data_IF_539118716641
#
_entry.id   IF_539118716641
#
_cell.length_a   1.000
_cell.length_b   1.000
_cell.length_c   1.000
_cell.angle_alpha   90.00
_cell.angle_beta   90.00
_cell.angle_gamma   90.00
#
_symmetry.space_group_name_H-M   'P 1'
#
loop_
_entity.id
_entity.type
_entity.pdbx_description
1 polymer ?
#
# COMPACT_ATOMS: atom_id res chain seq x y z
N UNK A 1 -33.10 31.15 -5.77
CA UNK A 1 -33.36 30.43 -6.18
C UNK A 1 -33.20 29.64 -5.28
N UNK A 2 -33.67 28.24 -4.32
CA UNK A 2 -32.55 27.34 -3.68
C UNK A 2 -31.90 26.45 -3.94
N UNK A 3 -30.86 26.20 -3.51
CA UNK A 3 -29.86 25.22 -3.04
C UNK A 3 -30.72 23.73 -4.26
N UNK A 4 -31.47 23.49 -2.88
CA UNK A 4 -32.29 22.14 -3.43
C UNK A 4 -33.14 22.07 -4.41
N UNK A 5 -33.60 23.68 -4.85
CA UNK A 5 -34.59 23.14 -6.32
C UNK A 5 -33.63 23.07 -7.23
N UNK A 6 -32.59 23.64 -7.03
CA UNK A 6 -31.46 23.94 -8.41
C UNK A 6 -30.96 22.58 -8.76
N UNK A 7 -30.61 21.54 -7.27
CA UNK A 7 -30.18 20.55 -7.79
C UNK A 7 -31.43 19.35 -8.26
N UNK A 8 -32.51 19.53 -7.87
CA UNK A 8 -33.85 18.61 -7.91
C UNK A 8 -34.34 18.95 -9.78
N UNK A 9 -34.03 20.43 -10.37
CA UNK A 9 -34.09 20.84 -11.48
C UNK A 9 -33.38 20.17 -12.67
N UNK A 10 -31.79 19.80 -11.75
CA UNK A 10 -30.56 19.56 -12.26
C UNK A 10 -30.59 17.75 -12.64
N UNK A 11 -31.56 16.87 -11.88
CA UNK A 11 -31.67 15.41 -11.88
C UNK A 11 -32.55 15.46 -12.74
N UNK A 12 -33.87 16.43 -12.37
CA UNK A 12 -35.24 16.31 -13.47
C UNK A 12 -34.88 16.07 -15.24
N UNK A 13 -33.88 17.25 -15.57
CA UNK A 13 -33.46 17.58 -16.51
C UNK A 13 -32.58 16.18 -17.09
N UNK A 14 -31.50 16.15 -16.35
CA UNK A 14 -31.08 14.46 -16.52
C UNK A 14 -31.30 13.05 -17.13
N UNK A 15 -32.81 12.96 -16.02
CA UNK A 15 -33.55 12.19 -16.49
C UNK A 15 -34.15 12.04 -17.40
N UNK A 16 -34.93 13.25 -18.17
CA UNK A 16 -35.47 13.84 -19.53
C UNK A 16 -34.46 13.26 -20.87
N UNK A 17 -33.13 13.73 -20.40
CA UNK A 17 -31.58 13.47 -21.46
C UNK A 17 -32.10 11.55 -21.19
N UNK A 18 -31.47 11.35 -20.37
CA UNK A 18 -31.15 9.79 -20.69
C UNK A 18 -31.98 8.80 -21.27
N UNK A 19 -33.34 9.28 -20.67
CA UNK A 19 -34.83 8.78 -21.41
C UNK A 19 -34.66 8.55 -22.91
N UNK A 20 -34.22 10.10 -23.01
CA UNK A 20 -34.00 10.32 -25.01
C UNK A 20 -32.51 9.97 -25.17
N UNK A 21 -31.89 9.31 -24.40
CA UNK A 21 -30.33 8.49 -24.80
C UNK A 21 -29.17 9.31 -24.83
N UNK A 22 -29.59 10.39 -24.98
CA UNK A 22 -28.63 11.92 -24.85
C UNK A 22 -27.51 11.70 -23.30
N UNK A 23 -26.71 10.65 -23.45
CA UNK A 23 -25.81 10.62 -22.87
C UNK A 23 -25.03 12.14 -22.44
N UNK A 24 -24.20 12.47 -23.48
CA UNK A 24 -23.31 13.12 -23.14
C UNK A 24 -23.93 14.78 -23.16
N UNK A 25 -25.28 15.06 -23.27
CA UNK A 25 -26.19 16.26 -22.59
C UNK A 25 -26.26 15.70 -21.15
N UNK A 26 -26.53 14.75 -20.68
CA UNK A 26 -26.74 14.48 -19.66
C UNK A 26 -25.68 14.14 -18.74
N UNK A 27 -24.20 14.39 -19.05
CA UNK A 27 -23.18 14.21 -18.70
C UNK A 27 -22.47 15.87 -18.47
N UNK A 28 -22.84 16.30 -19.29
CA UNK A 28 -22.68 18.09 -19.30
C UNK A 28 -23.53 18.39 -18.40
N UNK A 29 -25.22 18.16 -18.37
CA UNK A 29 -25.73 18.98 -17.49
C UNK A 29 -25.18 18.41 -15.50
N UNK A 30 -25.08 17.21 -15.75
CA UNK A 30 -25.27 16.68 -14.28
C UNK A 30 -22.89 17.11 -13.80
N UNK A 31 -22.71 17.08 -14.61
CA UNK A 31 -21.21 17.71 -14.33
C UNK A 31 -20.99 19.04 -14.25
N UNK A 32 -21.75 20.05 -15.43
CA UNK A 32 -21.10 21.24 -15.00
C UNK A 32 -22.25 22.09 -13.73
N UNK A 33 -23.32 21.15 -13.39
CA UNK A 33 -24.07 21.07 -12.27
C UNK A 33 -23.83 20.46 -11.15
N UNK A 34 -22.95 20.11 -10.82
CA UNK A 34 -22.26 19.51 -9.93
C UNK A 34 -21.13 20.61 -9.26
N UNK A 35 -19.82 21.04 -10.48
CA UNK A 35 -18.99 21.76 -10.20
C UNK A 35 -20.02 23.45 -9.51
N UNK A 36 -21.17 23.76 -10.44
CA UNK A 36 -21.46 25.10 -9.90
C UNK A 36 -21.98 24.88 -8.56
N UNK A 37 -22.74 23.62 -7.76
CA UNK A 37 -22.84 23.36 -6.62
C UNK A 37 -22.04 23.43 -5.79
N UNK A 38 -21.00 22.67 -6.03
CA UNK A 38 -19.39 22.79 -5.37
C UNK A 38 -18.84 24.13 -5.04
N UNK A 39 -18.82 24.93 -6.11
CA UNK A 39 -18.37 26.38 -6.01
C UNK A 39 -18.88 27.31 -5.31
N UNK A 40 -20.41 26.85 -5.11
CA UNK A 40 -21.36 27.17 -4.24
C UNK A 40 -21.52 27.41 -2.92
N UNK A 41 -20.11 26.21 -2.29
CA UNK A 41 -20.11 25.49 -1.14
C UNK A 41 -21.62 24.75 -0.74
N UNK A 42 -22.36 24.28 -2.08
CA UNK A 42 -23.49 23.33 -1.22
C UNK A 42 -22.99 21.91 -1.49
N UNK A 43 -21.86 21.08 -0.89
CA UNK A 43 -20.87 20.22 -0.62
C UNK A 43 -22.50 19.35 -1.16
N UNK A 44 -22.86 18.48 -0.22
CA UNK A 44 -23.98 17.41 -0.46
C UNK A 44 -24.36 17.32 -1.52
N UNK A 45 -25.07 18.32 -2.32
CA UNK A 45 -26.29 18.27 -3.64
C UNK A 45 -24.87 18.40 -4.43
N UNK A 46 -23.47 19.13 -4.64
CA UNK A 46 -22.63 18.82 -5.80
C UNK A 46 -21.98 17.39 -5.38
N UNK A 47 -21.78 17.02 -4.44
CA UNK A 47 -21.14 15.62 -4.13
C UNK A 47 -22.38 14.90 -4.37
N UNK A 48 -23.62 14.45 -4.40
CA UNK A 48 -24.61 13.81 -4.88
C UNK A 48 -24.50 13.86 -6.38
N UNK A 49 -25.02 15.08 -6.92
CA UNK A 49 -24.85 15.07 -8.69
C UNK A 49 -23.32 14.18 -8.93
N UNK A 50 -22.59 14.52 -8.61
CA UNK A 50 -21.34 13.84 -9.00
C UNK A 50 -21.23 12.61 -8.99
N UNK A 51 -21.77 11.58 -7.84
CA UNK A 51 -21.87 10.41 -7.88
C UNK A 51 -23.29 9.94 -8.75
N UNK A 52 -23.88 10.51 -9.31
CA UNK A 52 -24.90 10.70 -10.26
C UNK A 52 -24.39 10.83 -11.64
N UNK A 53 -23.45 11.74 -11.60
CA UNK A 53 -22.69 11.57 -12.68
C UNK A 53 -21.68 10.41 -13.23
N UNK A 54 -21.40 9.40 -12.14
CA UNK A 54 -20.41 8.89 -12.51
C UNK A 54 -21.43 7.26 -12.92
N UNK A 55 -22.81 6.83 -12.01
CA UNK A 55 -23.95 6.37 -12.73
C UNK A 55 -24.12 6.72 -14.05
N UNK A 56 -24.11 8.09 -14.61
CA UNK A 56 -24.24 8.24 -16.05
C UNK A 56 -23.12 7.50 -17.14
N UNK A 57 -21.59 7.70 -16.32
CA UNK A 57 -20.83 7.05 -17.26
C UNK A 57 -20.95 5.69 -17.23
N UNK A 58 -21.44 4.98 -16.21
CA UNK A 58 -21.50 3.43 -16.04
C UNK A 58 -22.99 3.13 -16.77
N UNK A 59 -24.16 3.78 -17.11
CA UNK A 59 -24.98 3.43 -17.95
C UNK A 59 -24.57 3.87 -19.31
N UNK A 60 -24.04 5.02 -19.49
CA UNK A 60 -23.72 5.46 -20.95
C UNK A 60 -22.16 4.32 -21.79
N UNK A 61 -21.57 3.67 -21.24
CA UNK A 61 -20.30 2.64 -21.17
C UNK A 61 -18.89 3.96 -21.58
N UNK A 62 -19.22 4.91 -21.00
CA UNK A 62 -18.36 6.20 -21.13
C UNK A 62 -17.02 5.34 -20.69
N UNK A 63 -16.05 5.69 -21.32
CA UNK A 63 -14.57 5.31 -21.51
C UNK A 63 -13.34 5.97 -20.27
N UNK A 64 -12.85 5.32 -19.41
CA UNK A 64 -12.02 6.35 -18.48
C UNK A 64 -10.76 6.88 -19.66
N UNK A 65 -11.65 7.86 -20.15
CA UNK A 65 -9.83 9.04 -20.93
C UNK A 65 -9.86 10.30 -20.66
N UNK A 66 -9.25 10.96 -20.82
CA UNK A 66 -8.59 11.91 -20.45
C UNK A 66 -9.66 13.17 -20.08
N UNK A 67 -11.01 12.97 -20.44
CA UNK A 67 -11.62 14.33 -20.08
C UNK A 67 -12.75 13.67 -19.11
N UNK A 68 -13.32 12.55 -19.22
CA UNK A 68 -13.79 11.94 -17.77
C UNK A 68 -13.08 12.08 -16.61
N UNK A 69 -11.74 11.57 -16.67
CA UNK A 69 -10.95 11.65 -16.00
C UNK A 69 -10.62 13.10 -14.94
N UNK A 70 -9.86 14.68 -15.81
CA UNK A 70 -10.09 15.82 -15.99
C UNK A 70 -11.20 16.10 -15.29
N UNK A 71 -12.72 15.71 -15.93
CA UNK A 71 -13.99 16.08 -14.76
C UNK A 71 -14.28 15.95 -14.13
N UNK A 72 -13.63 14.14 -13.37
CA UNK A 72 -13.92 13.23 -12.17
C UNK A 72 -12.65 14.15 -11.04
N UNK A 73 -11.61 14.61 -11.08
CA UNK A 73 -10.67 15.49 -10.23
C UNK A 73 -10.70 16.58 -10.36
N UNK A 74 -11.22 17.67 -11.27
CA UNK A 74 -11.95 18.68 -11.03
C UNK A 74 -13.51 18.67 -9.56
N UNK A 75 -13.76 17.89 -10.23
CA UNK A 75 -15.23 18.49 -8.97
C UNK A 75 -14.94 17.43 -7.80
N UNK A 76 -13.65 15.87 -7.64
CA UNK A 76 -13.14 15.90 -6.34
C UNK A 76 -12.42 16.91 -5.73
N UNK A 77 -11.28 18.15 -6.39
CA UNK A 77 -10.46 19.19 -5.80
C UNK A 77 -11.47 20.31 -5.24
N UNK A 78 -12.71 20.26 -5.65
CA UNK A 78 -13.49 21.46 -5.33
C UNK A 78 -14.83 20.60 -4.42
N UNK A 79 -14.48 19.39 -3.72
CA UNK A 79 -14.97 18.84 -2.77
C UNK A 79 -14.18 19.32 -1.48
N UNK A 80 -15.26 19.20 -0.59
CA UNK A 80 -14.41 19.73 0.77
C UNK A 80 -13.78 18.15 1.42
N UNK A 81 -12.81 18.12 1.97
CA UNK A 81 -12.22 16.77 2.88
C UNK A 81 -13.05 16.15 4.04
N UNK A 82 -14.49 15.84 3.36
CA UNK A 82 -14.98 15.10 4.10
C UNK A 82 -15.75 13.43 3.37
N UNK A 83 -16.78 13.56 4.39
CA UNK A 83 -17.36 12.39 4.29
C UNK A 83 -17.91 12.47 2.46
N UNK A 84 -18.51 13.32 2.16
CA UNK A 84 -19.26 13.14 0.87
C UNK A 84 -18.12 13.30 -0.63
N UNK A 85 -16.84 13.82 -0.39
CA UNK A 85 -15.80 13.58 -1.24
C UNK A 85 -15.14 12.03 -0.99
N UNK A 86 -15.24 11.42 -0.12
CA UNK A 86 -15.20 10.05 0.01
C UNK A 86 -15.75 9.14 -0.65
N UNK A 87 -17.63 9.30 -0.73
CA UNK A 87 -18.23 8.91 -1.64
C UNK A 87 -18.14 8.91 -3.04
N UNK A 88 -17.24 10.31 -3.36
CA UNK A 88 -17.25 10.70 -4.92
C UNK A 88 -15.85 10.15 -5.32
N UNK A 89 -14.83 9.72 -4.25
CA UNK A 89 -13.84 9.25 -4.46
C UNK A 89 -13.92 7.54 -5.02
N UNK A 90 -14.78 7.08 -3.84
CA UNK A 90 -15.10 5.93 -3.83
C UNK A 90 -16.14 5.21 -5.11
N UNK A 91 -17.10 6.24 -5.47
CA UNK A 91 -17.89 5.90 -6.80
C UNK A 91 -17.00 5.81 -7.98
N UNK A 92 -16.22 6.96 -8.33
CA UNK A 92 -15.64 7.36 -9.09
C UNK A 92 -13.97 5.70 -9.37
N UNK A 93 -13.38 5.27 -8.37
CA UNK A 93 -12.43 4.31 -8.40
C UNK A 93 -13.32 3.28 -8.75
N UNK A 94 -14.64 2.50 -8.18
CA UNK A 94 -15.48 1.86 -8.69
C UNK A 94 -15.52 1.98 -9.75
N UNK A 95 -16.08 2.34 -10.36
CA UNK A 95 -16.39 2.99 -11.97
C UNK A 95 -14.98 2.79 -12.91
N UNK A 96 -14.07 3.17 -12.43
CA UNK A 96 -12.64 3.74 -13.17
C UNK A 96 -12.30 1.69 -13.39
N UNK A 97 -12.39 0.92 -12.13
CA UNK A 97 -12.08 -0.33 -12.38
C UNK A 97 -12.76 -1.59 -13.67
N UNK A 98 -14.33 -1.10 -13.68
CA UNK A 98 -14.83 -1.80 -15.10
C UNK A 98 -14.04 -0.96 -16.31
N UNK A 99 -14.31 0.45 -16.05
CA UNK A 99 -14.25 1.59 -17.55
C UNK A 99 -12.75 1.02 -18.31
N UNK A 100 -11.76 0.64 -17.19
CA UNK A 100 -10.51 0.44 -17.62
C UNK A 100 -10.23 -0.50 -17.52
N UNK A 101 -10.86 -1.77 -17.01
CA UNK A 101 -10.59 -3.07 -17.11
C UNK A 101 -9.56 -3.38 -16.22
N UNK A 102 -8.84 -2.40 -15.05
CA UNK A 102 -8.22 -2.49 -13.89
C UNK A 102 -8.38 -2.76 -12.91
N UNK A 103 -8.14 -4.28 -12.01
CA UNK A 103 -8.52 -4.56 -10.53
C UNK A 103 -8.13 -2.93 -9.27
N UNK A 104 -7.35 -2.56 -9.78
CA UNK A 104 -6.35 -0.98 -9.04
C UNK A 104 -7.28 -0.32 -9.38
N UNK A 105 -8.26 -0.07 -10.31
CA UNK A 105 -9.08 1.19 -10.95
C UNK A 105 -8.07 1.92 -11.44
N UNK A 106 -7.90 3.06 -12.35
CA UNK A 106 -7.46 3.79 -13.45
C UNK A 106 -6.51 4.52 -12.71
N UNK A 107 -5.01 4.06 -13.30
CA UNK A 107 -3.63 4.58 -12.70
C UNK A 107 -3.70 5.92 -12.88
N UNK A 108 -3.85 6.77 -13.86
CA UNK A 108 -4.03 7.80 -13.83
C UNK A 108 -4.89 9.47 -12.88
N UNK A 109 -6.12 8.66 -12.59
CA UNK A 109 -6.83 8.87 -12.05
C UNK A 109 -6.72 8.95 -10.73
N UNK A 110 -6.27 7.43 -10.00
CA UNK A 110 -5.45 7.43 -8.96
C UNK A 110 -4.12 8.56 -8.17
N UNK A 111 -3.24 8.64 -9.28
CA UNK A 111 -2.16 8.99 -8.94
C UNK A 111 -2.97 10.94 -8.92
N UNK A 112 -4.01 10.92 -9.56
CA UNK A 112 -4.36 12.68 -9.21
C UNK A 112 -5.20 12.79 -8.08
N UNK A 113 -6.05 11.95 -7.52
CA UNK A 113 -6.50 11.89 -6.15
C UNK A 113 -5.64 11.92 -5.35
N UNK A 114 -4.68 10.59 -5.27
CA UNK A 114 -3.67 10.84 -4.75
C UNK A 114 -2.64 12.17 -4.42
N UNK A 115 -2.23 13.09 -5.23
CA UNK A 115 -1.42 14.24 -5.35
C UNK A 115 -2.39 15.02 -4.57
N UNK A 116 -3.55 15.11 -5.17
CA UNK A 116 -4.86 16.19 -4.21
C UNK A 116 -4.64 15.60 -2.57
N UNK A 117 -5.12 14.49 -2.05
CA UNK A 117 -4.66 14.33 -0.67
C UNK A 117 -4.10 14.41 0.25
N UNK A 118 -2.53 14.62 -0.77
CA UNK A 118 -1.36 14.47 -0.48
C UNK A 118 -0.56 16.15 -0.07
N UNK A 119 -1.24 17.28 -1.22
CA UNK A 119 -1.43 18.40 -1.02
C UNK A 119 -1.58 18.82 0.26
N UNK A 120 -3.05 18.04 0.32
CA UNK A 120 -3.92 19.04 1.81
C UNK A 120 -3.28 18.03 2.75
N UNK A 121 -2.23 17.49 3.00
CA UNK A 121 -1.68 16.91 4.31
C UNK A 121 -2.12 15.01 4.82
N UNK A 122 -3.41 14.93 3.82
CA UNK A 122 -3.80 13.83 3.80
C UNK A 122 -3.01 12.64 3.96
N UNK A 123 -2.05 12.40 3.80
CA UNK A 123 -0.80 11.50 3.78
C UNK A 123 -1.25 10.13 3.93
N UNK A 124 -2.44 9.85 4.63
CA UNK A 124 -2.80 8.26 5.00
C UNK A 124 -3.72 7.94 4.12
N UNK A 125 -4.93 8.68 3.39
CA UNK A 125 -5.66 8.74 2.88
C UNK A 125 -5.13 8.49 1.46
N UNK A 126 -3.63 9.80 0.97
CA UNK A 126 -3.42 9.00 -0.36
C UNK A 126 -2.32 7.83 -0.77
N UNK A 127 -1.70 7.17 0.63
CA UNK A 127 -1.04 6.10 0.47
C UNK A 127 -1.73 5.03 -0.14
N UNK A 128 -3.34 4.61 -0.05
CA UNK A 128 -3.18 3.83 -0.54
C UNK A 128 -3.55 4.18 -2.62
N UNK A 129 -4.24 4.95 -2.81
CA UNK A 129 -4.01 6.01 -4.19
C UNK A 129 -2.78 5.24 -4.60
N UNK A 130 -1.21 5.82 -4.31
CA UNK A 130 0.05 5.68 -5.03
C UNK A 130 -0.20 4.36 -5.31
N UNK A 131 0.16 3.85 -4.20
CA UNK A 131 0.02 2.13 -4.53
C UNK A 131 -0.56 1.50 -5.43
N UNK A 132 -2.01 1.51 -5.59
CA UNK A 132 -2.85 1.39 -6.43
C UNK A 132 -2.42 1.70 -7.88
N UNK A 133 -1.89 3.11 -7.98
CA UNK A 133 -1.30 3.81 -9.19
C UNK A 133 -0.08 3.26 -9.76
N UNK A 134 0.75 2.62 -9.29
CA UNK A 134 1.78 2.17 -9.53
C UNK A 134 1.68 0.50 -9.79
N UNK A 135 0.28 0.00 -9.36
CA UNK A 135 0.24 -1.11 -9.66
C UNK A 135 0.37 -1.63 -11.71
N UNK A 136 0.56 -2.60 -12.03
CA UNK A 136 0.77 -2.17 -13.41
C UNK A 136 -0.55 -3.14 -14.00
N UNK A 137 -1.34 -2.38 -14.96
CA UNK A 137 -2.82 -3.57 -15.37
C UNK A 137 -2.68 -4.38 -16.21
N UNK A 138 -3.70 -5.45 -15.65
CA UNK A 138 -3.34 -6.49 -16.93
C UNK A 138 -3.44 -6.49 -18.41
N UNK A 139 -3.08 -7.20 -19.40
CA UNK A 139 -3.24 -7.56 -20.39
C UNK A 139 -4.78 -6.96 -21.04
N UNK A 140 -4.89 -6.30 -21.77
CA UNK A 140 -5.98 -5.86 -22.11
C UNK A 140 -6.81 -4.56 -21.88
N UNK A 141 -6.31 -4.04 -20.70
CA UNK A 141 -6.17 -3.00 -19.68
C UNK A 141 -6.48 -1.39 -21.11
N UNK A 142 -7.03 -0.96 -20.82
CA UNK A 142 -7.10 0.86 -21.26
C UNK A 142 -6.38 1.96 -20.59
N UNK A 143 -5.67 1.24 -19.44
CA UNK A 143 -5.12 2.29 -17.63
C UNK A 143 -3.38 2.14 -18.50
N UNK A 144 -2.89 3.05 -18.10
CA UNK A 144 -1.49 3.19 -18.39
C UNK A 144 -0.86 4.10 -17.00
N UNK A 145 0.26 3.11 -16.51
CA UNK A 145 1.08 3.41 -15.05
C UNK A 145 2.03 4.43 -15.48
N UNK A 146 1.52 5.71 -14.75
CA UNK A 146 2.66 7.10 -15.04
C UNK A 146 3.69 6.60 -14.48
N UNK A 147 4.32 7.25 -15.74
CA UNK A 147 6.09 6.64 -15.35
C UNK A 147 6.62 7.65 -13.65
N UNK A 148 5.95 8.94 -14.06
CA UNK A 148 6.09 9.45 -12.62
C UNK A 148 5.93 8.73 -11.48
N UNK A 149 4.92 7.85 -11.22
CA UNK A 149 4.15 7.40 -10.07
C UNK A 149 5.11 6.95 -8.61
N UNK A 150 6.19 6.19 -9.17
CA UNK A 150 6.40 6.03 -8.31
C UNK A 150 7.48 7.15 -7.40
N UNK A 151 8.33 7.77 -8.37
CA UNK A 151 8.84 9.19 -7.93
C UNK A 151 7.72 10.39 -6.98
N UNK A 152 6.27 10.69 -7.32
CA UNK A 152 5.52 11.19 -6.81
C UNK A 152 5.08 10.82 -5.57
N UNK A 153 5.33 9.02 -5.12
CA UNK A 153 4.92 8.43 -4.02
C UNK A 153 5.91 8.52 -3.04
N UNK A 154 7.14 8.24 -3.49
CA UNK A 154 8.17 8.43 -2.90
C UNK A 154 8.60 9.96 -2.20
N UNK A 155 7.97 11.06 -3.09
CA UNK A 155 7.88 12.58 -2.31
C UNK A 155 7.50 12.60 -1.58
N UNK A 156 6.23 12.25 -1.64
CA UNK A 156 5.12 11.70 -0.92
C UNK A 156 5.42 11.54 0.93
N UNK A 157 6.01 9.86 0.83
CA UNK A 157 6.47 9.46 1.50
C UNK A 157 7.59 10.10 2.34
N UNK A 158 8.70 10.83 2.27
CA UNK A 158 9.01 12.36 3.07
C UNK A 158 8.69 12.86 3.74
N UNK A 159 7.36 13.81 2.39
CA UNK A 159 6.94 14.72 3.32
C UNK A 159 6.02 14.37 4.16
N UNK A 160 5.65 13.53 4.71
CA UNK A 160 4.86 13.11 5.60
C UNK A 160 5.72 12.21 6.56
N UNK A 161 6.78 11.59 6.08
CA UNK A 161 7.62 11.37 7.76
C UNK A 161 8.49 12.65 7.99
N UNK A 162 8.45 13.66 7.33
CA UNK A 162 8.64 14.89 7.74
C UNK A 162 7.66 15.46 8.53
N UNK A 163 6.98 15.95 8.43
CA UNK A 163 5.43 16.14 8.91
C UNK A 163 5.27 15.20 10.42
N UNK A 164 5.47 13.87 10.30
CA UNK A 164 5.04 13.12 11.31
C UNK A 164 6.51 13.19 12.26
N UNK A 165 7.32 13.84 12.12
CA UNK A 165 8.64 13.76 13.10
C UNK A 165 8.47 15.46 13.56
N UNK A 166 8.15 16.54 12.86
CA UNK A 166 7.48 17.37 13.66
C UNK A 166 6.63 17.49 14.38
N UNK A 167 5.25 16.06 14.29
CA UNK A 167 4.33 16.52 15.38
C UNK A 167 4.82 15.34 16.59
N UNK A 168 5.94 14.41 16.31
CA UNK A 168 6.66 13.80 17.49
C UNK A 168 7.43 14.41 18.62
N UNK A 169 8.08 15.41 17.65
CA UNK A 169 8.83 16.23 18.38
C UNK A 169 7.75 17.37 19.71
N UNK A 170 6.72 17.45 19.39
CA UNK A 170 5.51 18.16 20.57
C UNK A 170 5.26 17.26 21.58
N UNK A 171 5.62 15.78 21.08
CA UNK A 171 4.68 15.10 22.35
C UNK A 171 5.55 15.24 23.74
N UNK A 172 5.07 15.22 24.89
CA UNK A 172 5.52 15.27 26.32
C UNK A 172 6.48 14.22 26.71
N UNK A 173 8.06 14.24 26.87
CA UNK A 173 8.71 13.44 27.02
C UNK A 173 9.49 13.12 25.42
N UNK A 174 9.09 14.12 24.69
CA UNK A 174 9.82 13.47 23.45
C UNK A 174 11.32 14.41 23.69
N UNK A 175 12.87 13.91 23.39
CA UNK A 175 13.80 14.65 23.60
C UNK A 175 14.52 14.30 21.95
N UNK A 176 14.32 14.17 21.23
CA UNK A 176 14.91 13.90 19.99
C UNK A 176 14.04 15.13 19.03
N UNK A 177 15.52 15.38 18.44
CA UNK A 177 15.36 16.22 17.27
C UNK A 177 14.49 15.72 16.33
N UNK A 178 13.45 16.70 15.41
CA UNK A 178 13.11 15.56 14.10
C UNK A 178 13.66 15.30 13.02
N UNK A 179 15.36 16.00 12.92
CA UNK A 179 16.29 15.47 12.28
C UNK A 179 16.53 13.79 13.09
N UNK A 180 16.37 13.75 13.87
CA UNK A 180 16.64 12.47 14.48
C UNK A 180 15.66 11.26 14.01
N UNK A 181 14.37 11.44 14.40
CA UNK A 181 12.90 11.04 14.06
C UNK A 181 13.11 10.87 12.69
N UNK A 182 13.29 11.19 12.09
CA UNK A 182 13.24 11.23 10.32
C UNK A 182 13.90 10.11 10.18
N UNK A 183 15.34 10.39 10.76
CA UNK A 183 16.84 8.92 10.15
C UNK A 183 15.66 7.42 10.85
N UNK A 184 15.48 7.80 12.29
CA UNK A 184 14.76 6.28 12.29
C UNK A 184 14.25 5.40 12.25
N UNK A 185 12.96 6.37 12.00
CA UNK A 185 11.50 5.76 11.51
C UNK A 185 11.78 6.31 9.61
N UNK A 186 12.73 6.60 8.90
CA UNK A 186 13.28 6.58 7.51
C UNK A 186 12.71 5.06 7.27
N UNK A 187 13.05 3.92 7.41
CA UNK A 187 13.03 2.96 7.22
C UNK A 187 11.30 2.25 7.30
N UNK A 188 10.61 2.60 8.46
CA UNK A 188 9.54 2.27 8.66
C UNK A 188 8.45 2.57 7.24
N UNK A 189 8.63 4.12 7.33
CA UNK A 189 7.73 4.46 5.97
C UNK A 189 8.47 4.25 4.58
N UNK A 190 9.70 3.26 4.00
CA UNK A 190 10.26 2.84 3.31
C UNK A 190 9.30 1.26 3.00
N UNK A 191 8.85 0.66 4.02
CA UNK A 191 8.49 -0.33 4.21
C UNK A 191 6.78 -0.46 3.85
N UNK A 192 6.09 0.77 4.02
CA UNK A 192 4.65 1.25 4.11
C UNK A 192 4.67 1.30 2.67
N UNK A 193 5.88 1.37 1.43
CA UNK A 193 5.71 1.40 0.12
C UNK A 193 6.18 0.28 -0.71
N UNK A 194 7.56 -0.39 0.07
CA UNK A 194 7.83 -1.27 -0.50
C UNK A 194 7.26 -2.80 -0.61
N UNK A 195 6.90 -3.18 0.30
CA UNK A 195 6.33 -4.03 1.13
C UNK A 195 4.88 -4.49 0.23
N UNK A 196 3.97 -3.80 0.32
CA UNK A 196 2.63 -4.00 -0.64
C UNK A 196 2.87 -3.78 -2.06
N UNK A 197 4.00 -2.96 -2.78
CA UNK A 197 3.78 -2.78 -3.96
C UNK A 197 4.83 -4.36 -4.10
N UNK A 198 5.64 -4.89 -3.80
CA UNK A 198 6.15 -6.02 -4.02
C UNK A 198 4.73 -7.01 -3.90
N UNK A 199 4.04 -7.41 -2.69
CA UNK A 199 2.75 -8.13 -2.60
C UNK A 199 1.79 -8.07 -3.73
N UNK A 200 1.65 -6.67 -4.70
CA UNK A 200 1.20 -6.52 -5.50
C UNK A 200 1.54 -6.83 -7.03
N UNK A 201 2.38 -7.19 -7.05
CA UNK A 201 3.68 -7.73 -8.50
C UNK A 201 3.97 -6.54 -9.14
N UNK A 202 4.89 -5.61 -8.37
CA UNK A 202 4.89 -4.17 -8.65
C UNK A 202 6.25 -3.63 -8.48
N UNK A 203 7.37 -5.17 -8.52
CA UNK A 203 8.99 -5.14 -8.46
C UNK A 203 9.60 -3.67 -8.96
N UNK A 204 9.23 -3.18 -9.97
CA UNK A 204 9.80 -2.26 -10.96
C UNK A 204 9.46 -0.65 -10.16
N UNK A 205 8.15 -0.87 -9.90
CA UNK A 205 7.65 0.93 -8.86
C UNK A 205 8.38 0.60 -7.62
N UNK A 206 8.43 -0.10 -7.05
CA UNK A 206 9.03 -0.44 -5.73
C UNK A 206 10.63 -0.25 -5.64
N UNK A 207 11.31 -0.67 -6.65
CA UNK A 207 12.14 -0.04 -7.31
C UNK A 207 12.88 1.31 -7.58
N UNK A 208 11.33 1.88 -8.33
CA UNK A 208 11.43 3.36 -8.98
C UNK A 208 11.35 4.15 -7.48
N UNK A 209 10.34 3.91 -7.20
CA UNK A 209 9.97 4.36 -5.20
C UNK A 209 11.12 4.58 -4.40
N UNK A 210 12.00 3.35 -4.46
CA UNK A 210 12.94 3.32 -3.16
C UNK A 210 14.50 3.74 -3.29
N UNK A 211 15.03 3.97 -4.79
CA UNK A 211 16.12 4.65 -5.16
C UNK A 211 15.32 6.10 -5.36
N UNK A 212 14.36 6.58 -5.43
CA UNK A 212 14.32 8.34 -5.05
C UNK A 212 14.22 8.61 -3.82
N UNK A 213 12.82 7.52 -2.63
CA UNK A 213 13.10 8.05 -1.14
C UNK A 213 14.51 7.66 -0.87
N UNK A 214 15.57 7.12 -0.57
CA UNK A 214 17.17 7.21 -0.56
C UNK A 214 17.75 8.10 -0.70
N UNK A 215 17.54 8.52 -2.23
CA UNK A 215 18.48 9.56 -2.67
C UNK A 215 18.24 10.80 -2.17
N UNK A 216 16.89 11.07 -1.52
CA UNK A 216 16.57 12.30 -1.23
C UNK A 216 16.47 12.06 0.23
N UNK A 217 16.09 10.96 0.80
CA UNK A 217 16.82 11.34 2.61
C UNK A 217 18.26 11.22 2.56
N UNK A 218 18.82 10.57 1.93
CA UNK A 218 20.46 10.74 2.40
C UNK A 218 21.49 12.63 1.74
N UNK A 219 20.87 13.09 1.27
CA UNK A 219 21.27 14.29 0.23
C UNK A 219 20.33 14.98 1.75
N UNK A 220 18.94 15.03 2.66
CA UNK A 220 18.86 15.48 3.51
C UNK A 220 19.37 15.27 5.01
N UNK A 221 19.79 13.79 5.07
CA UNK A 221 20.60 13.05 6.18
C UNK A 221 21.78 12.14 5.76
N UNK A 222 22.75 12.81 5.50
CA UNK A 222 24.36 12.08 5.63
C UNK A 222 24.62 10.86 6.39
N UNK A 223 24.49 11.26 7.85
CA UNK A 223 24.73 10.74 8.73
C UNK A 223 23.34 9.77 8.63
N UNK A 224 22.86 9.25 8.05
CA UNK A 224 22.24 7.82 7.96
C UNK A 224 22.91 6.68 7.13
N UNK A 225 24.17 7.25 6.03
CA UNK A 225 25.29 6.38 5.46
C UNK A 225 26.21 5.75 6.86
N UNK A 226 26.31 4.65 6.71
CA UNK A 226 27.55 4.04 7.45
C UNK A 226 28.58 4.33 6.85
N UNK A 227 30.11 4.57 7.57
CA UNK A 227 31.26 4.79 6.84
C UNK A 227 31.89 3.70 6.08
N UNK A 228 31.59 3.36 4.98
CA UNK A 228 32.29 2.76 4.08
C UNK A 228 32.55 2.41 2.87
N UNK A 229 33.29 2.30 2.17
CA UNK A 229 33.52 2.55 1.06
C UNK A 229 33.91 1.73 0.14
N UNK A 230 33.40 1.32 -1.36
CA UNK A 230 32.44 2.13 -1.79
C UNK A 230 31.03 2.03 -0.70
N UNK A 231 30.11 3.43 -0.74
CA UNK A 231 28.61 3.50 -0.09
C UNK A 231 27.94 4.43 -1.34
N UNK A 232 27.16 3.65 -1.92
CA UNK A 232 26.29 2.47 -1.99
C UNK A 232 27.41 1.11 -2.47
N UNK A 233 27.04 0.05 -2.31
CA UNK A 233 27.84 -1.11 -2.40
C UNK A 233 27.39 -1.70 -3.49
N UNK A 234 28.27 -2.22 -4.43
CA UNK A 234 27.35 -3.50 -5.25
C UNK A 234 26.44 -4.54 -4.30
N UNK A 235 25.56 -5.15 -5.00
CA UNK A 235 24.83 -6.16 -4.76
C UNK A 235 25.43 -7.37 -4.92
N UNK A 236 25.86 -8.04 -3.93
CA UNK A 236 25.96 -9.52 -4.00
C UNK A 236 25.06 -10.50 -3.42
N UNK A 237 25.43 -11.73 -4.19
CA UNK A 237 24.27 -12.79 -3.74
C UNK A 237 24.12 -13.17 -1.85
N UNK A 238 23.73 -13.53 -1.08
CA UNK A 238 23.83 -13.12 -0.25
C UNK A 238 24.35 -14.77 0.04
N UNK A 239 25.57 -14.60 1.33
CA UNK A 239 26.43 -16.32 1.73
C UNK A 239 25.24 -17.40 2.04
N UNK A 240 25.69 -18.45 1.49
CA UNK A 240 25.22 -19.69 1.07
C UNK A 240 23.77 -19.69 0.07
N UNK A 241 23.91 -18.86 -0.36
CA UNK A 241 23.09 -18.79 -1.86
C UNK A 241 23.92 -19.93 -2.57
N UNK A 242 25.27 -19.82 -3.13
CA UNK A 242 25.86 -20.65 -3.67
C UNK A 242 26.46 -21.73 -2.74
N UNK A 243 25.93 -23.08 -3.78
CA UNK A 243 26.00 -24.52 -3.34
C UNK A 243 26.88 -24.82 -4.53
N UNK A 244 28.05 -26.04 -3.91
CA UNK A 244 29.03 -27.07 -5.20
C UNK A 244 28.15 -27.51 -6.25
N UNK A 245 27.18 -27.88 -5.78
CA UNK A 245 25.97 -28.75 -6.85
C UNK A 245 25.14 -27.68 -7.35
N UNK A 246 25.11 -26.57 -6.74
CA UNK A 246 23.88 -25.60 -7.93
C UNK A 246 24.68 -24.20 -7.98
N UNK A 247 25.43 -23.43 -8.48
CA UNK A 247 25.67 -22.29 -8.56
C UNK A 247 24.75 -21.62 -8.34
N UNK A 248 24.57 -20.34 -7.49
CA UNK A 248 23.36 -19.37 -7.36
C UNK A 248 23.42 -18.48 -9.10
N UNK A 249 22.24 -18.01 -9.43
CA UNK A 249 22.44 -16.96 -11.09
C UNK A 249 23.19 -15.80 -10.82
N UNK A 250 23.71 -15.21 -11.49
CA UNK A 250 24.42 -13.93 -11.35
C UNK A 250 23.45 -13.33 -11.02
N UNK A 251 23.78 -11.72 -10.10
CA UNK A 251 22.58 -11.22 -10.04
C UNK A 251 22.53 -9.86 -10.90
N UNK A 252 21.30 -9.33 -10.98
CA UNK A 252 20.92 -8.58 -11.57
C UNK A 252 21.85 -7.29 -11.83
N UNK A 253 22.53 -6.74 -13.24
CA UNK A 253 23.56 -5.79 -13.38
C UNK A 253 23.21 -4.29 -12.53
N UNK A 254 24.00 -3.94 -12.48
CA UNK A 254 23.86 -2.66 -11.57
C UNK A 254 23.10 -2.25 -10.65
N UNK A 255 22.75 -3.40 -9.72
CA UNK A 255 21.39 -3.12 -8.46
C UNK A 255 22.82 -2.82 -7.20
N UNK A 256 22.58 -1.67 -7.04
CA UNK A 256 23.73 -1.02 -5.35
C UNK A 256 22.35 -1.05 -4.52
N UNK A 257 22.93 -1.38 -3.43
CA UNK A 257 22.77 -1.33 -1.99
C UNK A 257 23.78 -0.41 -1.14
N UNK A 258 23.00 0.98 -0.75
CA UNK A 258 23.35 1.74 0.76
C UNK A 258 23.40 0.96 1.60
N UNK A 259 24.64 1.02 2.70
CA UNK A 259 24.99 0.64 3.56
C UNK A 259 24.60 1.64 4.99
N UNK A 260 22.96 1.66 5.56
CA UNK A 260 22.89 2.35 6.09
C UNK A 260 22.40 2.35 7.90
N UNK A 261 22.27 3.41 8.68
CA UNK A 261 22.37 2.76 10.55
C UNK A 261 20.92 2.37 10.52
N UNK A 262 19.87 2.43 9.51
CA UNK A 262 18.49 1.77 10.00
C UNK A 262 18.08 0.73 9.38
N UNK A 263 17.77 -0.57 9.90
CA UNK A 263 17.72 -2.11 10.15
C UNK A 263 16.71 -2.11 9.21
N UNK A 264 15.49 -1.37 9.12
CA UNK A 264 13.97 -1.48 8.10
C UNK A 264 15.06 -1.04 6.50
N UNK A 265 15.34 0.08 6.82
CA UNK A 265 15.80 0.40 5.80
C UNK A 265 17.08 -0.38 4.66
N UNK A 266 17.53 -0.96 5.17
CA UNK A 266 18.46 -2.27 4.92
C UNK A 266 17.80 -3.33 4.28
N UNK A 267 16.62 -3.82 5.41
CA UNK A 267 15.50 -4.84 4.80
C UNK A 267 14.85 -4.75 3.62
N UNK A 268 14.11 -3.35 3.37
CA UNK A 268 13.41 -2.88 2.35
C UNK A 268 14.35 -2.67 1.42
N UNK A 269 15.33 -2.30 1.42
CA UNK A 269 16.76 -2.74 0.02
C UNK A 269 16.99 -4.42 -0.28
N UNK A 270 17.19 -5.22 0.86
CA UNK A 270 18.02 -6.02 0.44
C UNK A 270 16.47 -7.35 0.04
N UNK A 271 15.40 -6.58 0.26
CA UNK A 271 14.46 -7.19 -0.23
C UNK A 271 13.74 -7.04 -1.21
N UNK A 272 13.62 -5.81 -1.78
CA UNK A 272 13.86 -6.06 -3.13
C UNK A 272 14.57 -6.14 -4.25
N UNK A 273 15.92 -6.29 -3.60
CA UNK A 273 17.21 -6.81 -4.29
C UNK A 273 16.88 -8.27 -4.84
N UNK A 274 16.71 -9.46 -3.55
CA UNK A 274 16.30 -10.41 -3.91
C UNK A 274 15.49 -10.61 -4.89
N UNK A 275 13.67 -10.06 -4.48
CA UNK A 275 12.70 -10.23 -5.53
C UNK A 275 13.24 -10.03 -7.06
N UNK A 276 14.42 -9.01 -7.39
CA UNK A 276 14.45 -8.62 -8.76
C UNK A 276 15.78 -9.63 -8.98
N UNK A 277 16.40 -10.61 -8.37
CA UNK A 277 17.40 -11.37 -8.57
C UNK A 277 17.14 -12.85 -8.85
N UNK A 278 15.18 -13.06 -8.10
CA UNK A 278 14.38 -13.92 -8.03
C UNK A 278 13.63 -14.02 -9.25
N UNK A 279 13.63 -12.84 -9.81
CA UNK A 279 12.67 -12.95 -11.05
C UNK A 279 13.41 -12.98 -12.14
N UNK A 280 14.79 -12.27 -12.20
CA UNK A 280 15.67 -11.99 -13.17
C UNK A 280 16.55 -13.97 -13.82
N UNK A 281 16.40 -14.80 -12.28
CA UNK A 281 16.40 -15.96 -12.28
C UNK A 281 15.97 -16.83 -13.26
N UNK A 282 14.51 -16.98 -13.55
CA UNK A 282 13.08 -17.41 -13.91
C UNK A 282 12.84 -17.15 -15.00
N UNK A 283 13.28 -15.61 -15.31
CA UNK A 283 13.50 -15.07 -16.86
C UNK A 283 14.35 -15.48 -17.74
N UNK A 284 15.27 -16.18 -16.79
CA UNK A 284 17.08 -16.59 -17.94
C UNK A 284 16.71 -17.85 -18.42
N UNK A 285 15.48 -18.91 -18.13
CA UNK A 285 15.44 -19.55 -18.44
C UNK A 285 15.53 -20.94 -17.82
N UNK A 286 15.32 -20.23 -16.17
CA UNK A 286 14.85 -21.25 -15.09
C UNK A 286 13.47 -21.59 -15.09
N UNK A 287 12.69 -22.61 -14.72
CA UNK A 287 11.44 -23.09 -14.78
C UNK A 287 10.94 -22.92 -13.00
N UNK A 288 12.27 -22.40 -12.19
CA UNK A 288 11.76 -22.10 -10.97
C UNK A 288 13.07 -21.13 -10.30
N UNK A 289 12.68 -20.69 -8.91
CA UNK A 289 13.54 -19.95 -7.88
C UNK A 289 14.61 -20.66 -7.65
N UNK A 290 15.75 -20.64 -8.11
CA UNK A 290 16.76 -21.55 -7.19
C UNK A 290 17.14 -21.76 -5.49
N UNK A 291 17.18 -22.75 -4.85
CA UNK A 291 17.02 -22.95 -4.13
C UNK A 291 18.03 -21.68 -3.45
N UNK A 292 18.73 -21.36 -3.26
CA UNK A 292 20.18 -20.81 -2.68
C UNK A 292 19.42 -19.59 -2.35
N UNK A 293 18.41 -18.71 -3.64
CA UNK A 293 18.18 -17.44 -3.42
C UNK A 293 16.60 -17.28 -2.21
N UNK A 294 16.02 -18.88 -2.65
CA UNK A 294 14.94 -19.02 -1.55
C UNK A 294 15.30 -19.28 0.07
N UNK A 295 16.78 -19.59 0.15
CA UNK A 295 17.10 -19.93 1.06
C UNK A 295 17.78 -18.58 1.89
N UNK A 296 18.37 -17.56 0.71
CA UNK A 296 18.48 -15.82 1.23
C UNK A 296 17.81 -15.60 2.08
N UNK A 297 16.30 -15.57 1.13
CA UNK A 297 15.12 -15.09 1.70
C UNK A 297 14.82 -15.45 2.78
N UNK A 298 14.85 -16.73 3.80
CA UNK A 298 14.20 -17.00 4.52
C UNK A 298 15.10 -16.28 5.70
N UNK A 299 16.61 -16.87 4.90
CA UNK A 299 17.69 -16.12 6.39
C UNK A 299 17.34 -14.79 6.70
N UNK A 300 16.89 -13.64 5.45
CA UNK A 300 17.21 -12.26 5.47
C UNK A 300 15.38 -12.33 6.63
N UNK A 301 14.32 -13.03 6.24
CA UNK A 301 13.20 -12.51 7.15
C UNK A 301 13.52 -12.93 8.47
N UNK A 302 13.97 -14.23 8.47
CA UNK A 302 14.46 -14.73 10.19
C UNK A 302 15.14 -13.40 10.70
N UNK A 303 16.32 -13.38 10.11
CA UNK A 303 17.49 -12.27 10.74
C UNK A 303 16.70 -10.84 10.95
N UNK A 304 15.60 -10.41 10.13
CA UNK A 304 14.91 -8.61 10.14
C UNK A 304 13.22 -9.56 11.36
N UNK A 305 13.07 -10.31 11.28
CA UNK A 305 12.47 -10.90 12.59
C UNK A 305 12.95 -10.49 14.06
N UNK A 306 14.34 -10.75 13.94
CA UNK A 306 15.26 -11.31 15.57
C UNK A 306 15.79 -9.53 15.18
N UNK A 307 16.17 -9.25 14.76
CA UNK A 307 17.27 -7.74 14.88
C UNK A 307 16.53 -6.18 13.74
N UNK A 308 14.90 -6.38 13.60
CA UNK A 308 14.54 -5.54 12.53
C UNK A 308 13.80 -4.44 13.69
N UNK A 309 14.01 -3.19 13.45
CA UNK A 309 13.33 -2.14 13.70
C UNK A 309 12.09 -2.41 14.00
N UNK A 310 11.14 -1.01 14.47
CA UNK A 310 9.64 -1.07 14.89
C UNK A 310 8.77 -1.93 14.03
N UNK A 311 9.39 -1.28 12.90
CA UNK A 311 8.35 -2.06 11.52
C UNK A 311 7.90 -3.32 11.22
N UNK A 312 8.97 -4.23 12.01
CA UNK A 312 8.68 -5.59 11.88
C UNK A 312 7.51 -5.76 13.01
N UNK A 313 7.34 -5.51 13.62
CA UNK A 313 6.22 -5.56 14.63
C UNK A 313 4.47 -5.43 14.58
N UNK A 314 4.63 -4.33 13.19
CA UNK A 314 3.59 -3.59 12.72
C UNK A 314 2.74 -4.66 12.17
N UNK A 315 1.30 -4.50 12.42
CA UNK A 315 -0.26 -5.46 12.27
C UNK A 315 -0.01 -5.67 10.32
N UNK A 316 0.21 -6.03 9.82
CA UNK A 316 0.49 -6.20 8.50
C UNK A 316 1.84 -6.31 7.69
N UNK A 317 2.15 -6.61 8.41
CA UNK A 317 3.95 -6.74 8.06
C UNK A 317 4.43 -7.90 7.42
N UNK A 318 3.82 -8.52 8.87
CA UNK A 318 3.66 -10.52 8.50
C UNK A 318 3.47 -10.77 7.23
N UNK A 319 2.21 -10.62 6.79
CA UNK A 319 1.26 -11.17 6.08
C UNK A 319 1.92 -10.11 5.01
N UNK A 320 2.96 -9.34 4.47
CA UNK A 320 3.17 -8.75 3.37
C UNK A 320 4.54 -9.59 3.11
N UNK A 321 5.03 -9.72 4.33
CA UNK A 321 6.19 -10.52 3.95
C UNK A 321 5.96 -12.37 3.62
N UNK A 322 5.27 -12.65 4.09
CA UNK A 322 4.52 -13.82 3.62
C UNK A 322 4.00 -13.47 2.08
N UNK A 323 2.92 -12.78 1.41
CA UNK A 323 3.07 -12.28 0.15
C UNK A 323 4.66 -12.48 -0.66
N UNK A 324 5.39 -11.51 -0.25
CA UNK A 324 6.12 -11.78 -1.12
C UNK A 324 6.76 -13.08 -1.10
N UNK A 325 6.43 -13.95 0.32
CA UNK A 325 7.75 -14.92 -0.30
C UNK A 325 6.81 -16.54 -0.82
N UNK A 326 5.72 -16.05 -1.05
CA UNK A 326 5.01 -16.90 -1.71
C UNK A 326 4.59 -16.63 -3.62
N UNK A 327 4.56 -14.93 -3.81
CA UNK A 327 4.32 -14.77 -4.76
C UNK A 327 5.84 -14.96 -5.76
N UNK A 328 6.80 -14.52 -4.87
CA UNK A 328 8.54 -14.57 -5.58
C UNK A 328 9.54 -15.62 -5.09
N UNK A 329 9.60 -16.29 -4.60
CA UNK A 329 10.13 -17.04 -3.96
C UNK A 329 9.46 -19.02 -3.86
N UNK A 330 8.18 -18.49 -4.12
CA UNK A 330 7.56 -19.94 -4.48
C UNK A 330 7.46 -20.97 -3.28
N UNK A 331 7.76 -19.91 -1.94
CA UNK A 331 7.46 -20.63 -0.52
C UNK A 331 6.08 -20.90 0.06
N UNK A 332 5.92 -22.34 0.21
CA UNK A 332 4.73 -22.44 1.25
C UNK A 332 4.03 -21.56 1.89
N UNK A 333 3.03 -20.78 2.02
CA UNK A 333 2.39 -19.88 3.08
C UNK A 333 2.26 -20.49 4.24
N UNK A 334 3.53 -19.89 5.71
CA UNK A 334 3.34 -20.53 6.56
C UNK A 334 1.81 -19.91 7.43
N UNK A 335 1.06 -20.95 7.50
CA UNK A 335 0.17 -20.69 8.38
C UNK A 335 0.01 -20.49 10.01
N UNK A 336 -0.21 -19.10 10.21
CA UNK A 336 0.06 -18.31 11.45
C UNK A 336 -1.10 -20.09 12.81
N UNK A 337 0.64 -20.05 13.44
CA UNK A 337 0.28 -20.98 14.37
C UNK A 337 -0.60 -20.92 15.38
N UNK A 338 -2.05 -20.72 14.84
CA UNK A 338 -3.17 -20.45 16.10
C UNK A 338 -4.48 -20.44 15.47
N UNK A 339 -4.56 -21.86 15.44
CA UNK A 339 -6.21 -22.44 15.95
C UNK A 339 -6.24 -23.88 16.30
N UNK A 340 -4.85 -24.39 17.30
CA UNK A 340 -5.13 -25.57 17.82
C UNK A 340 -6.20 -26.19 17.95
N UNK A 341 -7.02 -24.88 19.77
CA UNK A 341 -8.50 -25.12 19.83
C UNK A 341 -9.36 -25.78 18.98
N UNK A 342 -9.75 -24.85 17.31
CA UNK A 342 -10.37 -24.67 16.53
C UNK A 342 -10.21 -25.98 15.87
N UNK A 343 -8.93 -26.41 15.31
CA UNK A 343 -8.28 -27.78 14.94
C UNK A 343 -8.75 -29.09 15.61
N UNK A 344 -8.40 -28.54 16.83
CA UNK A 344 -8.81 -29.81 17.88
C UNK A 344 -10.42 -29.79 17.94
N UNK A 345 -11.20 -28.90 17.87
CA UNK A 345 -12.76 -28.96 17.83
C UNK A 345 -13.43 -29.54 16.56
N UNK A 346 -12.65 -29.33 15.58
CA UNK A 346 -12.93 -29.58 14.25
C UNK A 346 -12.86 -31.31 14.04
N UNK A 347 -11.72 -31.74 14.81
CA UNK A 347 -11.20 -33.12 14.86
C UNK A 347 -12.22 -33.52 15.52
N UNK A 348 -12.74 -33.15 16.85
CA UNK A 348 -13.48 -33.52 17.87
C UNK A 348 -15.36 -33.56 17.34
N UNK A 349 -15.49 -32.61 16.45
CA UNK A 349 -17.15 -32.52 15.58
C UNK A 349 -17.20 -33.36 14.09
N UNK A 350 -16.67 -34.60 14.12
CA UNK A 350 -16.61 -35.37 13.40
C UNK A 350 -16.15 -34.93 11.94
N UNK A 351 -14.86 -35.51 11.73
CA UNK A 351 -14.50 -35.99 10.00
C UNK A 351 -15.60 -36.80 9.79
N UNK A 352 -16.10 -36.64 8.54
CA UNK A 352 -16.90 -37.23 7.52
C UNK A 352 -17.57 -36.54 6.84
N UNK A 353 -17.08 -37.52 5.28
CA UNK A 353 -18.42 -37.32 3.91
C UNK A 353 -17.85 -36.19 2.68
N UNK A 354 -17.15 -36.67 2.09
CA UNK A 354 -17.12 -36.26 1.00
C UNK A 354 -18.46 -36.23 -0.18
N UNK A 355 -19.28 -35.52 -0.02
CA UNK A 355 -20.82 -35.81 -1.11
C UNK A 355 -20.30 -35.37 -2.89
N UNK A 356 -20.42 -36.39 -3.63
CA UNK A 356 -20.00 -35.70 -4.85
C UNK A 356 -21.42 -34.54 -5.17
N UNK A 357 -20.43 -33.55 -5.60
CA UNK A 357 -21.62 -32.70 -6.59
C UNK A 357 -22.28 -33.09 -7.67
N UNK A 358 -23.81 -32.59 -7.65
CA UNK A 358 -24.83 -32.89 -8.49
C UNK A 358 -24.88 -31.84 -9.75
N UNK A 359 -24.53 -32.39 -10.83
CA UNK A 359 -24.48 -31.68 -12.30
C UNK A 359 -25.70 -30.82 -12.17
N UNK A 360 -25.04 -29.35 -12.82
CA UNK A 360 -25.69 -28.56 -13.63
C UNK A 360 -25.58 -28.55 -15.12
N UNK A 361 -27.33 -29.33 -15.32
CA UNK A 361 -27.28 -28.79 -16.52
C UNK A 361 -27.03 -27.10 -17.45
N UNK A 362 -26.46 -27.16 -18.36
CA UNK A 362 -26.50 -26.01 -19.25
C UNK A 362 -27.67 -25.86 -20.11
N UNK A 363 -27.77 -24.78 -19.79
CA UNK A 363 -28.98 -24.08 -21.14
C UNK A 363 -29.34 -22.53 -21.00
N UNK A 364 -28.63 -22.68 -22.38
CA UNK A 364 -29.20 -20.94 -22.90
C UNK A 364 -28.85 -19.26 -22.59
N UNK A 365 -28.70 -19.07 -23.92
CA UNK A 365 -28.42 -17.68 -24.28
C UNK A 365 -27.55 -16.42 -23.89
N UNK A 366 -26.71 -16.58 -25.15
CA UNK A 366 -25.58 -15.17 -25.27
C UNK A 366 -26.31 -13.83 -24.59
N UNK A 367 -25.86 -12.95 -24.08
CA UNK A 367 -25.54 -12.11 -24.28
C UNK A 367 -24.11 -12.12 -23.89
N UNK A 368 -22.55 -11.53 -24.21
CA UNK A 368 -21.93 -11.07 -24.07
C UNK A 368 -21.84 -10.46 -22.38
N UNK A 369 -22.02 -11.07 -21.35
CA UNK A 369 -21.81 -10.46 -20.12
C UNK A 369 -20.31 -9.88 -19.61
N UNK A 370 -20.39 -8.43 -20.34
CA UNK A 370 -18.60 -8.04 -20.06
C UNK A 370 -18.23 -7.96 -19.03
N UNK A 371 -17.35 -9.36 -18.70
CA UNK A 371 -16.81 -9.69 -17.78
C UNK A 371 -16.68 -8.70 -16.44
N UNK A 372 -16.90 -8.78 -15.49
CA UNK A 372 -16.97 -8.01 -14.66
C UNK A 372 -15.61 -8.34 -13.89
N UNK A 373 -14.69 -7.13 -13.58
CA UNK A 373 -13.70 -6.80 -13.06
C UNK A 373 -13.90 -7.01 -11.36
N UNK A 374 -13.04 -7.54 -10.71
CA UNK A 374 -12.85 -7.84 -9.23
C UNK A 374 -12.03 -6.50 -8.71
N UNK A 375 -12.57 -5.94 -7.99
CA UNK A 375 -11.86 -4.81 -7.72
C UNK A 375 -10.54 -5.47 -6.84
N UNK A 376 -9.17 -5.32 -6.96
CA UNK A 376 -8.22 -5.16 -6.08
C UNK A 376 -8.14 -4.61 -4.38
N UNK A 377 -8.44 -5.22 -3.45
CA UNK A 377 -8.03 -4.88 -2.56
C UNK A 377 -6.50 -4.02 -1.81
N UNK A 378 -6.42 -3.22 -1.78
CA UNK A 378 -4.84 -2.71 -0.82
C UNK A 378 -5.31 -2.63 0.00
N UNK A 379 -3.96 -3.15 0.89
CA UNK A 379 -3.68 -3.70 2.53
C UNK A 379 -3.06 -2.34 2.80
N UNK A 380 -3.51 -1.11 3.73
CA UNK A 380 -2.51 -0.19 3.76
C UNK A 380 -2.19 -0.56 5.76
N UNK A 381 -0.42 -0.62 5.63
CA UNK A 381 -0.31 -0.54 7.05
C UNK A 381 -0.97 0.56 8.16
N UNK A 382 -1.07 0.42 9.08
CA UNK A 382 -2.10 1.43 10.53
C UNK A 382 -1.10 2.23 10.03
N UNK A 383 -1.81 4.06 10.34
CA UNK A 383 -1.44 5.26 10.26
C UNK A 383 -0.50 5.48 11.22
N UNK A 384 0.63 5.76 11.36
CA UNK A 384 2.07 5.79 12.41
C UNK A 384 1.21 7.05 13.04
N UNK A 385 1.19 5.91 14.64
CA UNK A 385 1.16 6.75 15.57
C UNK A 385 2.33 7.58 16.24
N UNK A 386 2.37 8.51 16.36
CA UNK A 386 3.48 9.07 17.32
C UNK A 386 3.20 9.04 18.91
N UNK A 387 3.58 7.64 19.19
CA UNK A 387 3.71 7.24 20.62
C UNK A 387 3.98 8.11 21.55
N UNK A 388 3.77 8.67 22.44
CA UNK A 388 4.09 9.13 24.15
C UNK A 388 5.49 8.22 24.68
N UNK A 389 6.69 8.99 24.67
CA UNK A 389 7.52 8.45 25.02
C UNK A 389 7.65 7.84 26.18
N UNK A 390 7.18 6.62 26.57
CA UNK A 390 7.19 5.87 28.17
C UNK A 390 8.02 6.25 29.01
N UNK A 391 7.75 6.82 30.23
CA UNK A 391 8.39 7.48 31.17
C UNK A 391 9.29 6.60 31.38
N UNK A 392 10.96 6.97 31.28
CA UNK A 392 11.38 5.84 31.71
C UNK A 392 11.43 5.69 33.58
N UNK A 393 11.00 4.94 34.60
CA UNK A 393 11.23 4.41 35.80
C UNK A 393 10.12 5.08 36.62
N UNK A 394 9.57 3.81 36.98
CA UNK A 394 9.60 2.98 38.52
C UNK A 394 10.74 1.78 38.95
N UNK A 395 12.07 2.33 39.46
CA UNK A 395 13.12 1.45 39.98
C UNK A 395 12.25 0.53 40.68
N UNK A 396 12.31 -0.65 40.35
CA UNK A 396 12.32 -1.58 41.43
C UNK A 396 13.02 -1.26 42.35
N UNK A 397 12.43 -0.62 43.39
CA UNK A 397 12.98 -1.05 44.79
C UNK A 397 13.19 -2.46 45.63
N UNK A 398 14.50 -2.66 45.44
CA UNK A 398 14.91 -3.53 46.18
C UNK A 398 14.65 -3.52 47.60
N UNK A 399 13.19 -3.63 48.37
CA UNK A 399 13.09 -3.69 49.67
C UNK A 399 14.32 -5.37 49.79
N UNK A 400 15.74 -4.42 50.99
CA UNK A 400 16.55 -5.56 51.44
C UNK A 400 16.04 -5.78 53.08
N UNK A 401 15.68 -6.69 53.13
CA UNK A 401 15.44 -7.53 54.10
C UNK A 401 16.54 -7.97 54.78
N UNK A 402 16.19 -6.32 56.29
CA UNK A 402 17.88 -6.72 56.64
C UNK A 402 17.98 -7.77 58.05
N UNK A 403 17.92 -9.01 57.92
CA UNK A 403 17.41 -9.76 58.51
C UNK A 403 18.94 -10.16 60.41
N UNK A 404 17.81 -9.50 60.73
CA UNK A 404 19.03 -9.23 62.21
C UNK A 404 19.28 -10.36 62.53
N UNK A 405 20.40 -10.93 63.43
CA UNK A 405 21.04 -12.15 63.75
C UNK A 405 20.45 -12.57 64.92
N UNK A 406 20.03 -13.55 65.06
CA UNK A 406 20.10 -14.81 66.50
C UNK A 406 20.75 -14.88 67.28
N UNK A 407 20.73 -14.23 68.66
CA UNK A 407 21.78 -14.17 69.30
C UNK A 407 21.80 -16.31 69.84
N UNK A 408 23.18 -16.83 69.83
CA UNK A 408 23.73 -17.66 70.45
C UNK A 408 23.69 -17.61 71.95
N UNK A 409 22.73 -18.40 72.68
CA UNK A 409 22.34 -18.64 73.87
C UNK A 409 23.71 -19.76 74.33
N UNK A 410 24.54 -19.27 75.12
CA UNK A 410 25.55 -20.17 75.31
C UNK A 410 25.17 -20.93 76.76
N UNK A 411 25.19 -21.87 76.77
CA UNK A 411 25.14 -22.88 78.53
C UNK A 411 25.79 -24.31 77.65
#
# INVERSE_FOLDING_TARGET
MSAYDTHQRLRTKAIRQLKKKAYDDAIKTIGDGSVQMLEAKEQGSGCDLAVYLVDIYTQSGKPCDEESRKRLVQIISLAANDFWRKKVIDAAIKWSVQASRNPAGDSQLRLAIADMLAKEGSYFAAEGHYIAACVAPPAGSSAHVPEHAPKSFALMMIEWLGSFAQEVTKQEGESREAAVVERTESGRFALRAVLPLLGLKAPDAAKGFLSIFISRLMTKHPSLLLPMNPNPRPYTTPAGADSASSPAPPPPKGLQLYVTGNPDLNFAQMALALTLHAISSVSSGSSRVPEGLKQAWISLVRQYEREGGEAVHEPGTGDAINSVSTSYFQLQAQRPQGNFMQDMLSSLMGGGGSQPGQGRIAGGAGGEEAEKVQALAIKQAPEPEAKQAQGGGEGEEQEGAIEAPEEEDLD
#
